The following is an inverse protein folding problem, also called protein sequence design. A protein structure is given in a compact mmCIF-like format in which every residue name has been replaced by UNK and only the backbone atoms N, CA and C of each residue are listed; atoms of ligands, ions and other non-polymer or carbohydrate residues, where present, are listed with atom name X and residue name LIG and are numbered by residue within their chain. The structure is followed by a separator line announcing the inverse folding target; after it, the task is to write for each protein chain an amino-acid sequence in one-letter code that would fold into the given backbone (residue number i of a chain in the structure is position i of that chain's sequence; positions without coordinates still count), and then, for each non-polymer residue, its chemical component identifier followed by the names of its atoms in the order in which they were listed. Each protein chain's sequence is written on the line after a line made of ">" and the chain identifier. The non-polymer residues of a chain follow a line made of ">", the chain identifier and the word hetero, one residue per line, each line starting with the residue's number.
data_IF_896664408500
#
_entry.id   IF_896664408500
#
_cell.length_a   1.000
_cell.length_b   1.000
_cell.length_c   1.000
_cell.angle_alpha   90.00
_cell.angle_beta   90.00
_cell.angle_gamma   90.00
#
_symmetry.space_group_name_H-M   'P 1'
#
loop_
_entity.id
_entity.type
_entity.pdbx_description
1 polymer ?
#
# COMPACT_ATOMS: atom_id res chain seq x y z
N UNK A 1 -10.01 29.61 -11.03
CA UNK A 1 -11.14 29.46 -9.47
C UNK A 1 -10.19 28.80 -9.55
N UNK A 2 -10.00 28.81 -8.46
CA UNK A 2 -8.92 28.35 -7.39
C UNK A 2 -9.24 26.96 -6.61
N UNK A 3 -8.02 25.87 -6.58
CA UNK A 3 -8.16 24.10 -6.58
C UNK A 3 -8.74 24.16 -5.40
N UNK A 4 -8.46 24.92 -4.22
CA UNK A 4 -8.80 25.52 -3.07
C UNK A 4 -10.31 25.14 -2.30
N UNK A 5 -10.74 25.62 -3.35
CA UNK A 5 -12.66 25.69 -3.02
C UNK A 5 -13.24 24.20 -2.68
N UNK A 6 -12.62 23.01 -3.59
CA UNK A 6 -13.13 22.04 -3.31
C UNK A 6 -12.49 21.28 -1.96
N UNK A 7 -11.50 21.54 -1.78
CA UNK A 7 -11.39 21.06 -0.07
C UNK A 7 -12.19 21.75 0.90
N UNK A 8 -12.60 22.72 0.15
CA UNK A 8 -14.10 23.46 1.29
C UNK A 8 -15.59 23.20 1.51
N UNK A 9 -15.41 22.08 0.11
CA UNK A 9 -16.92 20.76 0.00
C UNK A 9 -16.74 19.99 1.23
N UNK A 10 -18.08 19.77 2.09
CA UNK A 10 -18.16 19.03 3.22
C UNK A 10 -18.21 17.30 2.47
N UNK A 11 -18.33 17.47 1.54
CA UNK A 11 -18.20 15.87 0.64
C UNK A 11 -17.00 15.64 0.19
N UNK A 12 -16.07 16.34 -0.35
CA UNK A 12 -14.68 15.99 -0.02
C UNK A 12 -13.42 15.91 0.51
N UNK A 13 -13.86 16.76 2.10
CA UNK A 13 -12.53 16.44 2.76
C UNK A 13 -12.32 15.03 3.59
N UNK A 14 -13.70 14.29 3.72
CA UNK A 14 -13.86 12.85 4.07
C UNK A 14 -12.92 11.83 3.21
N UNK A 15 -13.26 11.96 1.83
CA UNK A 15 -12.36 11.28 0.37
C UNK A 15 -11.06 11.76 0.64
N UNK A 16 -10.75 12.64 0.63
CA UNK A 16 -9.16 13.77 0.14
C UNK A 16 -8.13 12.64 1.35
N UNK A 17 -8.94 12.88 2.52
CA UNK A 17 -8.63 12.63 3.91
C UNK A 17 -8.45 10.79 3.82
N UNK A 18 -9.55 10.14 3.27
CA UNK A 18 -9.50 8.82 3.02
C UNK A 18 -8.09 8.25 2.11
N UNK A 19 -7.69 8.93 1.53
CA UNK A 19 -7.11 8.72 0.11
C UNK A 19 -5.76 9.30 0.72
N UNK A 20 -5.37 10.82 1.21
CA UNK A 20 -4.21 10.76 1.87
C UNK A 20 -3.96 9.64 2.82
N UNK A 21 -4.61 9.29 3.76
CA UNK A 21 -4.59 8.46 5.06
C UNK A 21 -3.71 7.24 4.17
N UNK A 22 -4.74 6.75 3.29
CA UNK A 22 -4.04 5.08 2.54
C UNK A 22 -2.25 5.47 1.56
N UNK A 23 -2.66 6.37 0.72
CA UNK A 23 -1.76 6.48 0.17
C UNK A 23 -0.30 6.87 0.95
N UNK A 24 -0.33 7.59 2.27
CA UNK A 24 0.63 7.23 3.58
C UNK A 24 1.16 6.40 4.10
N UNK A 25 -0.02 5.41 4.46
CA UNK A 25 0.19 3.95 4.87
C UNK A 25 1.00 3.10 3.59
N UNK A 26 0.52 3.03 3.06
CA UNK A 26 1.24 2.58 1.51
C UNK A 26 2.55 2.95 1.48
N UNK A 27 3.07 4.01 1.66
CA UNK A 27 4.20 4.69 1.46
C UNK A 27 5.04 4.32 2.78
N UNK A 28 4.32 4.56 3.90
CA UNK A 28 5.16 4.50 4.99
C UNK A 28 5.35 2.86 4.97
N UNK A 29 5.09 1.97 5.26
CA UNK A 29 4.97 0.66 5.18
C UNK A 29 6.10 0.27 3.97
N UNK A 30 6.22 0.62 3.35
CA UNK A 30 7.12 0.48 2.08
C UNK A 30 8.29 0.72 2.38
N UNK A 31 8.39 1.79 3.01
CA UNK A 31 9.84 3.06 3.47
C UNK A 31 10.14 2.13 4.76
N UNK A 32 9.02 1.60 5.44
CA UNK A 32 10.02 0.81 6.68
C UNK A 32 10.47 -0.14 6.54
N UNK A 33 9.59 -1.53 5.58
CA UNK A 33 10.39 -2.48 5.03
C UNK A 33 11.11 -2.23 4.34
N UNK A 34 12.04 -1.05 3.66
CA UNK A 34 13.12 -1.16 3.04
C UNK A 34 14.38 -0.41 4.42
N UNK A 35 14.01 -0.10 5.27
CA UNK A 35 14.60 0.33 6.19
C UNK A 35 15.06 -1.18 7.21
N UNK A 36 14.09 -1.48 7.91
CA UNK A 36 14.07 -3.18 7.90
C UNK A 36 14.66 -4.20 7.24
N UNK A 37 14.48 -4.03 6.13
CA UNK A 37 15.81 -4.75 5.04
C UNK A 37 17.55 -4.53 5.41
N UNK A 38 17.17 -2.97 5.23
CA UNK A 38 18.13 -2.39 5.16
C UNK A 38 19.71 -3.00 6.28
N UNK A 39 18.76 -2.34 7.92
CA UNK A 39 19.11 -2.47 8.71
C UNK A 39 19.39 -4.12 9.43
N UNK A 40 18.55 -5.38 9.21
CA UNK A 40 17.93 -6.38 9.96
C UNK A 40 18.14 -7.84 8.45
N UNK A 41 18.34 -7.12 7.71
CA UNK A 41 18.33 -8.55 6.19
C UNK A 41 19.42 -9.32 7.08
N UNK A 42 20.60 -8.72 7.19
CA UNK A 42 21.72 -9.76 7.32
C UNK A 42 21.74 -10.95 8.76
N UNK A 43 20.64 -10.58 9.29
CA UNK A 43 20.26 -11.50 10.18
C UNK A 43 18.65 -12.23 9.77
N UNK A 44 18.14 -11.60 8.90
CA UNK A 44 16.92 -12.36 8.55
C UNK A 44 17.41 -13.17 6.56
N UNK A 45 17.98 -13.15 6.08
CA UNK A 45 18.64 -13.28 5.06
C UNK A 45 19.82 -13.52 4.61
N UNK A 46 20.62 -13.94 3.60
CA UNK A 46 21.97 -13.98 2.65
C UNK A 46 21.90 -13.19 1.66
N UNK A 47 20.64 -12.32 1.16
CA UNK A 47 20.58 -11.46 0.00
C UNK A 47 20.72 -10.18 0.50
N UNK A 48 21.59 -9.75 -0.19
CA UNK A 48 22.10 -7.87 0.06
C UNK A 48 21.00 -7.06 0.07
N UNK A 49 21.02 -6.64 1.04
CA UNK A 49 19.79 -5.11 1.40
C UNK A 49 19.48 -4.42 0.40
N UNK A 50 20.53 -4.22 -0.64
CA UNK A 50 20.28 -3.16 -1.90
C UNK A 50 19.34 -3.72 -2.94
N UNK A 51 19.21 -5.24 -2.86
CA UNK A 51 19.12 -6.04 -3.81
C UNK A 51 17.17 -6.00 -3.51
N UNK A 52 16.92 -6.44 -2.37
CA UNK A 52 15.84 -6.56 -1.58
C UNK A 52 15.16 -4.97 -2.03
N UNK A 53 15.96 -4.09 -1.14
CA UNK A 53 15.12 -3.17 -1.87
C UNK A 53 14.36 -2.44 -2.96
N UNK A 54 15.55 -3.13 -3.49
CA UNK A 54 15.00 -2.58 -5.25
C UNK A 54 13.90 -3.67 -5.54
N UNK A 55 13.87 -4.83 -5.47
CA UNK A 55 12.62 -5.61 -5.12
C UNK A 55 11.32 -5.52 -4.59
N UNK A 56 11.75 -5.03 -3.41
CA UNK A 56 10.59 -4.41 -2.80
C UNK A 56 9.63 -3.09 -3.53
N UNK A 57 10.41 -2.44 -3.95
CA UNK A 57 10.30 -1.46 -4.81
C UNK A 57 9.22 -1.48 -5.84
N UNK A 58 9.97 -2.71 -6.67
CA UNK A 58 9.37 -3.22 -7.91
C UNK A 58 7.99 -4.08 -7.62
N UNK A 59 8.15 -5.00 -6.45
CA UNK A 59 7.10 -5.42 -6.13
C UNK A 59 5.38 -4.51 -5.80
N UNK A 60 6.14 -3.61 -5.03
CA UNK A 60 4.86 -2.87 -4.72
C UNK A 60 4.22 -2.01 -6.03
N UNK A 61 5.14 -1.69 -7.03
CA UNK A 61 4.59 -1.06 -8.05
C UNK A 61 3.67 -2.20 -8.95
N UNK A 62 4.00 -3.28 -9.31
CA UNK A 62 3.84 -4.64 -10.56
C UNK A 62 2.46 -4.60 -9.91
N UNK A 63 1.85 -4.75 -9.17
CA UNK A 63 0.21 -4.78 -8.91
C UNK A 63 -0.85 -3.91 -9.08
N UNK A 64 -0.09 -2.65 -9.23
CA UNK A 64 -0.84 -1.66 -9.78
C UNK A 64 -0.60 -1.27 -11.22
N UNK A 65 0.40 -1.89 -11.67
CA UNK A 65 0.68 -1.87 -13.01
C UNK A 65 -0.38 -3.46 -13.64
N UNK A 66 -0.51 -4.13 -13.31
CA UNK A 66 -1.04 -5.13 -13.52
C UNK A 66 -2.67 -5.07 -13.37
N UNK A 67 -2.98 -4.46 -12.41
CA UNK A 67 -4.54 -4.55 -12.22
C UNK A 67 -4.83 -2.88 -12.63
N UNK A 68 -4.38 -2.05 -13.30
CA UNK A 68 -4.53 -0.64 -13.48
C UNK A 68 -6.32 -1.21 -14.44
N UNK A 69 -5.79 -1.62 -15.42
CA UNK A 69 -6.56 -1.69 -16.31
C UNK A 69 -8.03 -2.11 -16.18
N UNK A 70 -7.99 -3.34 -14.88
CA UNK A 70 -9.58 -4.14 -14.88
C UNK A 70 -9.90 -2.89 -13.74
N UNK A 71 -9.32 -2.35 -12.76
CA UNK A 71 -9.57 -1.56 -11.46
C UNK A 71 -10.39 -0.16 -12.28
N UNK A 72 -9.97 0.14 -13.26
CA UNK A 72 -10.12 1.47 -14.32
C UNK A 72 -11.70 0.79 -14.71
N UNK A 73 -12.01 -0.24 -15.24
CA UNK A 73 -13.09 -0.63 -15.69
C UNK A 73 -14.25 -0.79 -14.44
N UNK A 74 -13.61 -1.30 -13.35
CA UNK A 74 -14.55 -1.65 -12.39
C UNK A 74 -15.10 -0.63 -11.55
N UNK A 75 -14.20 0.71 -11.76
CA UNK A 75 -14.23 1.90 -11.00
C UNK A 75 -15.17 2.84 -12.05
N UNK A 76 -15.25 3.08 -13.10
CA UNK A 76 -16.58 2.68 -14.14
C UNK A 76 -17.50 2.23 -13.83
N UNK A 77 -17.94 0.94 -13.58
CA UNK A 77 -18.86 0.19 -13.47
C UNK A 77 -19.70 0.21 -12.33
N UNK A 78 -19.04 0.44 -11.03
CA UNK A 78 -19.63 0.50 -9.76
C UNK A 78 -19.21 1.86 -8.70
N UNK A 79 -20.11 1.92 -7.93
CA UNK A 79 -20.48 3.33 -6.98
C UNK A 79 -18.92 3.68 -6.20
N UNK A 80 -18.04 4.70 -6.68
CA UNK A 80 -16.80 5.18 -6.23
C UNK A 80 -16.68 4.87 -4.68
N UNK A 81 -17.87 5.47 -4.26
CA UNK A 81 -17.56 5.16 -2.86
C UNK A 81 -17.88 3.78 -2.21
N UNK A 82 -18.75 3.08 -2.30
CA UNK A 82 -18.34 1.56 -2.01
C UNK A 82 -17.26 1.21 -2.19
N UNK A 83 -16.61 0.87 -3.75
CA UNK A 83 -15.37 0.94 -4.30
C UNK A 83 -14.10 1.14 -3.49
N UNK A 84 -14.30 2.52 -3.04
CA UNK A 84 -13.27 3.06 -1.78
C UNK A 84 -13.34 2.23 -0.04
N UNK A 85 -14.46 2.21 -0.21
CA UNK A 85 -15.13 1.43 1.24
C UNK A 85 -14.71 -0.06 1.14
N UNK A 86 -14.87 -0.66 0.57
CA UNK A 86 -13.93 -2.42 0.14
C UNK A 86 -12.89 -2.13 0.38
N UNK A 87 -11.84 -1.54 -0.83
CA UNK A 87 -9.79 -1.47 -0.91
C UNK A 87 -10.05 -0.89 0.41
N UNK A 88 -10.72 0.45 1.48
CA UNK A 88 -10.05 0.37 2.16
C UNK A 88 -10.34 -0.92 3.92
N UNK A 89 -10.80 -1.39 3.86
CA UNK A 89 -11.07 -2.98 4.70
C UNK A 89 -10.06 -3.96 4.10
N UNK A 90 -9.93 -3.68 3.05
CA UNK A 90 -8.57 -5.01 2.51
C UNK A 90 -7.62 -4.55 3.32
N UNK A 91 -7.79 -3.33 2.80
CA UNK A 91 -5.90 -2.56 3.34
C UNK A 91 -5.67 -2.68 4.81
N UNK A 92 -7.04 -2.60 5.35
CA UNK A 92 -6.62 -3.30 7.18
C UNK A 92 -6.18 -4.92 7.08
N UNK A 93 -6.91 -5.75 6.21
CA UNK A 93 -6.54 -6.61 6.63
C UNK A 93 -5.51 -7.26 6.16
N UNK A 94 -4.82 -6.65 5.11
CA UNK A 94 -3.20 -6.26 4.39
C UNK A 94 -2.63 -6.31 5.79
N UNK A 95 -2.61 -4.91 6.34
CA UNK A 95 -1.58 -4.82 7.50
C UNK A 95 -1.89 -5.88 8.94
N UNK A 96 -3.14 -6.43 8.84
CA UNK A 96 -2.80 -7.07 9.81
C UNK A 96 -2.44 -8.32 9.66
N UNK A 97 -2.42 -9.04 7.78
CA UNK A 97 -1.01 -9.51 7.74
C UNK A 97 0.56 -9.28 8.08
N UNK A 98 0.29 -8.11 7.62
CA UNK A 98 1.77 -7.28 7.39
C UNK A 98 2.51 -7.66 8.84
N UNK A 99 1.23 -7.18 9.99
CA UNK A 99 1.75 -7.23 11.14
C UNK A 99 1.94 -8.63 12.11
N UNK A 100 1.78 -9.80 11.23
CA UNK A 100 1.86 -11.21 11.60
C UNK A 100 2.83 -11.24 10.97
N UNK A 101 3.36 -10.83 10.05
CA UNK A 101 4.66 -10.71 9.17
C UNK A 101 5.63 -10.49 9.76
N UNK A 102 5.65 -9.40 10.44
CA UNK A 102 6.45 -8.58 11.53
C UNK A 102 6.82 -10.22 13.13
N UNK A 103 5.74 -9.92 13.36
CA UNK A 103 5.87 -11.24 14.72
C UNK A 103 6.44 -12.12 14.54
N UNK A 104 6.06 -12.86 13.18
CA UNK A 104 6.66 -14.14 12.99
C UNK A 104 8.06 -13.96 11.93
N UNK A 105 8.81 -12.81 11.64
CA UNK A 105 9.94 -12.05 11.18
C UNK A 105 10.00 -13.07 9.84
N UNK A 106 8.91 -12.84 9.38
CA UNK A 106 9.12 -13.70 7.90
C UNK A 106 8.85 -12.65 6.46
N UNK A 107 10.44 -12.26 5.88
CA UNK A 107 10.12 -12.05 4.73
C UNK A 107 9.55 -12.34 3.81
N UNK A 108 8.99 -13.35 3.29
CA UNK A 108 7.72 -14.16 2.57
C UNK A 108 6.47 -13.11 3.20
N UNK A 109 6.24 -13.50 3.65
CA UNK A 109 4.52 -12.81 4.33
C UNK A 109 4.34 -10.77 4.15
N UNK A 110 5.99 -10.26 4.76
CA UNK A 110 5.89 -9.44 4.56
C UNK A 110 6.35 -8.53 2.87
N UNK A 111 6.81 -8.96 2.00
CA UNK A 111 6.90 -8.94 0.74
C UNK A 111 5.62 -9.62 -0.08
N UNK A 112 4.77 -10.38 0.68
CA UNK A 112 3.36 -11.12 -0.32
C UNK A 112 2.51 -9.83 0.40
N UNK A 113 2.32 -9.16 1.56
CA UNK A 113 1.62 -8.00 2.31
C UNK A 113 1.89 -6.95 1.26
N UNK A 114 3.36 -6.82 1.14
CA UNK A 114 3.55 -5.04 0.18
C UNK A 114 3.06 -5.89 -1.37
N UNK A 115 3.01 -6.75 -2.02
CA UNK A 115 2.42 -6.92 -3.03
C UNK A 115 0.80 -6.94 -3.03
N UNK A 116 0.13 -6.96 -2.28
CA UNK A 116 -0.72 -7.07 -1.74
C UNK A 116 -1.67 -5.55 -1.86
N UNK A 117 -0.77 -4.90 -0.99
CA UNK A 117 -1.39 -3.15 -0.64
C UNK A 117 -1.26 -2.42 -1.77
#
# INVERSE_FOLDING_TARGET
>A
MSQFHLLREQRFRPFFLTQFLGAFNDNLFKNALVVLLTFQAASWTTIAPALLANLAAGIFILPFFLFSATAGQLADKYDKARLTRLVKVLEVAIMLVALAGFVLHSLAVLLGALFLL
#
